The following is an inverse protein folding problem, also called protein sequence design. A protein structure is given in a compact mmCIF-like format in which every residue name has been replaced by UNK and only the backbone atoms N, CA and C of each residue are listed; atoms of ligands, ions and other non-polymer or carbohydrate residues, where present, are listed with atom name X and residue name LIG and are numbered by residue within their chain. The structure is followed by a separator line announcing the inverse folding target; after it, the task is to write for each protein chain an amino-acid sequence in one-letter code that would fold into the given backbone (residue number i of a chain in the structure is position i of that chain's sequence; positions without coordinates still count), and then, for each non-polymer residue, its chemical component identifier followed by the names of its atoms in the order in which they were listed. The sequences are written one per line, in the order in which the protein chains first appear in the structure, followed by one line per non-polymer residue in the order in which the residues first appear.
data_IF_354436526421
#
_entry.id   IF_354436526421
#
_cell.length_a   1.000
_cell.length_b   1.000
_cell.length_c   1.000
_cell.angle_alpha   90.00
_cell.angle_beta   90.00
_cell.angle_gamma   90.00
#
_symmetry.space_group_name_H-M   'P 1'
#
loop_
_entity.id
_entity.type
_entity.pdbx_description
1 polymer ?
#
# COMPACT_ATOMS: atom_id res chain seq x y z
N UNK A 1 -18.85 51.16 -27.01
CA UNK A 1 -17.63 51.99 -27.46
C UNK A 1 -16.95 50.30 -27.75
N UNK A 2 -17.06 49.53 -29.20
CA UNK A 2 -16.52 48.58 -29.23
C UNK A 2 -15.48 49.06 -30.06
N UNK A 3 -13.73 47.92 -29.87
CA UNK A 3 -12.81 48.15 -30.78
C UNK A 3 -12.30 46.87 -30.94
N UNK A 4 -12.66 46.31 -32.53
CA UNK A 4 -12.32 45.47 -33.25
C UNK A 4 -10.86 45.50 -33.58
N UNK A 5 -9.91 44.60 -33.64
CA UNK A 5 -8.75 44.43 -34.00
C UNK A 5 -8.49 43.23 -35.01
N UNK A 6 -8.23 44.00 -36.12
CA UNK A 6 -7.79 43.31 -37.61
C UNK A 6 -6.80 42.42 -37.24
N UNK A 7 -7.33 41.34 -38.02
CA UNK A 7 -5.85 40.49 -38.23
C UNK A 7 -5.35 40.61 -39.63
N UNK A 8 -4.19 40.99 -40.01
CA UNK A 8 -3.16 41.12 -41.08
C UNK A 8 -2.86 40.07 -41.45
N UNK A 9 -3.07 39.70 -42.81
CA UNK A 9 -3.03 38.19 -43.74
C UNK A 9 -1.42 39.07 -44.36
N UNK A 10 -0.69 37.70 -44.57
CA UNK A 10 0.47 38.08 -44.88
C UNK A 10 0.45 37.07 -46.15
N UNK A 11 0.50 37.68 -47.75
CA UNK A 11 0.51 37.17 -48.76
C UNK A 11 1.97 36.90 -49.49
N UNK A 12 1.88 35.31 -49.52
CA UNK A 12 3.51 34.55 -50.00
C UNK A 12 3.11 34.89 -51.79
N UNK A 13 3.98 35.65 -52.05
CA UNK A 13 4.62 35.48 -53.44
C UNK A 13 5.12 34.40 -54.03
N UNK A 14 4.54 34.23 -54.97
CA UNK A 14 4.93 32.71 -56.14
C UNK A 14 6.32 33.26 -56.85
N UNK A 15 7.40 32.42 -57.29
CA UNK A 15 8.36 32.86 -57.36
C UNK A 15 8.11 32.05 -58.84
N UNK A 16 7.93 32.48 -59.80
CA UNK A 16 8.19 31.55 -61.41
C UNK A 16 9.48 31.80 -61.29
N UNK A 17 10.01 30.36 -61.75
CA UNK A 17 11.21 29.62 -62.28
C UNK A 17 10.94 29.32 -63.55
N UNK A 18 12.17 29.55 -64.46
CA UNK A 18 12.23 29.16 -65.70
C UNK A 18 13.27 27.64 -66.11
N UNK A 19 11.71 27.13 -67.13
CA UNK A 19 12.71 26.07 -67.38
C UNK A 19 13.97 26.61 -68.26
N UNK A 20 15.03 25.68 -68.03
CA UNK A 20 16.28 25.65 -68.59
C UNK A 20 16.42 24.18 -69.08
N UNK A 21 16.81 23.96 -70.45
CA UNK A 21 16.97 22.68 -71.13
C UNK A 21 17.78 21.81 -71.23
N UNK A 22 17.35 20.53 -71.36
CA UNK A 22 18.34 19.45 -71.55
C UNK A 22 19.28 19.33 -71.74
N UNK A 23 19.92 18.52 -71.15
CA UNK A 23 21.46 18.13 -71.43
C UNK A 23 21.42 16.23 -71.01
N UNK A 24 21.32 15.61 -72.08
CA UNK A 24 21.34 13.93 -71.56
C UNK A 24 23.07 13.93 -70.57
N UNK A 25 22.82 13.35 -69.77
CA UNK A 25 23.78 12.71 -69.26
C UNK A 25 23.79 10.82 -69.02
N UNK A 26 24.34 10.21 -69.37
CA UNK A 26 24.52 8.48 -69.61
C UNK A 26 24.51 8.74 -67.98
N UNK A 27 23.24 7.32 -67.59
CA UNK A 27 23.51 7.14 -66.01
C UNK A 27 24.27 6.09 -65.80
N UNK A 28 25.24 6.07 -65.25
CA UNK A 28 26.36 5.10 -64.34
C UNK A 28 25.37 4.76 -63.14
N UNK A 29 25.12 3.68 -63.64
CA UNK A 29 24.62 2.65 -62.44
C UNK A 29 25.84 2.81 -61.21
N UNK A 30 25.45 3.58 -60.24
CA UNK A 30 25.92 3.95 -58.45
C UNK A 30 25.49 2.40 -58.05
N UNK A 31 25.81 1.63 -58.03
CA UNK A 31 25.60 0.75 -57.04
C UNK A 31 25.72 1.21 -55.71
N UNK A 32 24.65 1.26 -55.17
CA UNK A 32 24.55 1.69 -53.56
C UNK A 32 25.06 0.88 -52.95
N UNK A 33 26.02 0.99 -52.59
CA UNK A 33 26.59 0.15 -51.06
C UNK A 33 25.96 0.14 -49.74
N UNK A 34 25.45 -0.90 -50.22
CA UNK A 34 24.79 -0.96 -48.42
C UNK A 34 25.53 -0.86 -47.62
N UNK A 35 25.28 0.59 -46.52
CA UNK A 35 26.21 0.77 -45.36
C UNK A 35 25.21 -0.06 -44.34
N UNK A 36 25.89 -1.31 -44.00
CA UNK A 36 25.09 -2.52 -43.07
C UNK A 36 25.62 -1.33 -41.24
N UNK A 37 24.97 -0.44 -40.95
CA UNK A 37 24.79 0.18 -39.93
C UNK A 37 24.96 -0.56 -38.91
N UNK A 38 25.81 -1.22 -38.02
CA UNK A 38 26.20 -1.70 -37.10
C UNK A 38 25.18 -1.15 -35.98
N UNK A 39 24.53 -2.10 -35.74
CA UNK A 39 23.32 -1.46 -34.76
C UNK A 39 24.07 -2.09 -33.38
N UNK A 40 24.77 -1.04 -33.47
CA UNK A 40 25.50 -0.83 -31.66
C UNK A 40 24.08 -0.73 -30.44
N UNK A 41 24.12 -2.07 -30.20
CA UNK A 41 23.10 -2.65 -29.38
C UNK A 41 23.58 -1.13 -27.79
N UNK A 42 22.77 -0.70 -27.72
CA UNK A 42 22.76 0.50 -26.55
C UNK A 42 22.98 -0.03 -25.40
N UNK A 43 23.85 0.17 -24.37
CA UNK A 43 23.89 -0.79 -23.03
C UNK A 43 22.57 -0.95 -22.41
N UNK A 44 22.47 -2.09 -21.77
CA UNK A 44 21.06 -2.23 -20.90
C UNK A 44 21.45 -1.50 -19.66
N UNK A 45 20.41 -0.35 -19.60
CA UNK A 45 20.43 0.47 -18.06
C UNK A 45 20.41 -0.24 -16.74
N UNK A 46 21.20 -0.29 -15.48
CA UNK A 46 21.25 -1.06 -13.94
C UNK A 46 20.05 -1.54 -14.10
N UNK A 47 18.91 -0.42 -14.22
CA UNK A 47 16.92 -0.72 -13.75
C UNK A 47 16.67 -1.91 -14.47
N UNK A 48 16.97 -2.12 -15.94
CA UNK A 48 16.69 -3.14 -17.14
C UNK A 48 17.15 -4.18 -16.56
N UNK A 49 18.71 -4.47 -16.21
CA UNK A 49 19.36 -5.19 -15.34
C UNK A 49 18.92 -6.04 -14.87
N UNK A 50 18.59 -5.02 -13.68
CA UNK A 50 18.03 -5.61 -12.18
C UNK A 50 16.72 -6.05 -12.55
N UNK A 51 15.66 -5.48 -13.26
CA UNK A 51 14.62 -6.01 -13.71
C UNK A 51 14.00 -7.02 -14.49
N UNK A 52 15.29 -7.69 -15.03
CA UNK A 52 15.33 -8.96 -16.15
C UNK A 52 15.79 -10.20 -15.05
N UNK A 53 16.55 -9.45 -14.09
CA UNK A 53 17.26 -10.84 -12.99
C UNK A 53 16.84 -11.14 -12.24
N UNK A 54 15.80 -10.06 -11.47
CA UNK A 54 15.42 -10.02 -10.56
C UNK A 54 13.94 -11.52 -10.49
N UNK A 55 13.84 -11.99 -9.67
CA UNK A 55 12.86 -13.15 -9.38
C UNK A 55 11.51 -12.00 -8.60
N UNK A 56 10.72 -12.41 -9.34
CA UNK A 56 9.33 -11.87 -9.32
C UNK A 56 8.35 -12.24 -8.15
N UNK A 57 7.66 -12.31 -7.53
CA UNK A 57 7.10 -12.87 -5.87
C UNK A 57 5.92 -12.23 -5.60
N UNK A 58 5.32 -12.69 -5.29
CA UNK A 58 3.71 -12.09 -4.53
C UNK A 58 2.94 -13.13 -3.42
N UNK A 59 2.55 -12.39 -3.02
CA UNK A 59 1.62 -13.07 -1.19
C UNK A 59 0.03 -12.67 -1.43
N UNK A 60 -0.40 -13.51 -1.77
CA UNK A 60 -1.80 -12.76 -1.76
C UNK A 60 -2.65 -13.45 -0.10
N UNK A 61 -3.29 -12.44 -0.06
CA UNK A 61 -3.56 -12.65 1.84
C UNK A 61 -5.17 -12.60 1.98
N UNK A 62 -5.26 -13.41 2.89
CA UNK A 62 -7.08 -13.49 3.43
C UNK A 62 -7.45 -12.63 3.95
N UNK A 63 -8.24 -12.15 4.44
CA UNK A 63 -9.03 -11.42 5.43
C UNK A 63 -9.17 -12.20 6.54
N UNK A 64 -8.31 -11.71 8.26
CA UNK A 64 -8.73 -12.35 9.19
C UNK A 64 -9.08 -11.05 10.17
N UNK A 65 -10.17 -11.46 11.19
CA UNK A 65 -10.19 -10.45 11.94
C UNK A 65 -10.35 -10.96 13.67
N UNK A 66 -10.67 -10.08 14.72
CA UNK A 66 -11.31 -9.86 15.73
C UNK A 66 -12.11 -9.52 16.24
N UNK A 67 -13.15 -9.60 15.57
CA UNK A 67 -14.18 -8.84 15.54
C UNK A 67 -15.28 -9.53 14.92
N UNK A 68 -16.31 -10.10 16.25
CA UNK A 68 -17.87 -10.49 15.52
C UNK A 68 -18.62 -9.64 14.80
N UNK A 69 -19.46 -10.57 14.24
CA UNK A 69 -20.31 -9.97 13.61
C UNK A 69 -21.40 -8.68 13.65
N UNK A 70 -20.94 -8.94 15.45
CA UNK A 70 -21.76 -8.05 16.35
C UNK A 70 -20.87 -6.50 16.33
N UNK A 71 -19.90 -6.71 15.47
CA UNK A 71 -19.00 -5.95 16.45
C UNK A 71 -18.07 -5.86 17.66
N UNK A 72 -18.54 -6.88 18.48
CA UNK A 72 -17.92 -7.31 19.60
C UNK A 72 -16.26 -7.62 19.51
N UNK A 73 -15.54 -7.72 20.80
CA UNK A 73 -14.36 -8.91 20.60
C UNK A 73 -14.52 -10.66 20.26
N UNK A 74 -13.70 -10.98 19.60
CA UNK A 74 -13.57 -12.69 19.38
C UNK A 74 -12.08 -12.75 19.13
N UNK A 75 -11.89 -14.17 19.28
CA UNK A 75 -10.24 -14.81 19.03
C UNK A 75 -10.09 -14.54 17.35
N UNK A 76 -9.02 -14.09 17.41
CA UNK A 76 -8.91 -14.21 15.71
C UNK A 76 -8.65 -15.23 14.83
N UNK A 77 -10.01 -14.84 13.80
CA UNK A 77 -9.74 -15.95 13.20
C UNK A 77 -9.92 -15.45 11.88
N UNK A 78 -10.53 -16.38 10.06
CA UNK A 78 -10.86 -16.27 9.35
C UNK A 78 -11.96 -15.36 9.14
N UNK A 79 -12.44 -14.31 8.26
CA UNK A 79 -13.96 -13.72 8.53
C UNK A 79 -13.32 -11.94 7.86
N UNK A 80 -14.39 -11.45 8.03
CA UNK A 80 -14.76 -9.73 7.99
C UNK A 80 -14.60 -9.46 9.29
N UNK A 81 -14.02 -7.99 9.25
CA UNK A 81 -13.95 -7.18 10.28
C UNK A 81 -15.21 -6.24 10.91
N UNK A 82 -15.87 -6.23 11.53
CA UNK A 82 -17.30 -5.66 11.78
C UNK A 82 -16.94 -4.20 12.85
N UNK A 83 -17.68 -3.24 12.97
CA UNK A 83 -17.14 -2.13 13.55
C UNK A 83 -18.89 -1.80 13.93
N UNK A 84 -19.19 -1.69 15.03
CA UNK A 84 -20.63 -1.06 15.76
C UNK A 84 -20.19 0.23 15.54
N UNK A 85 -21.53 1.01 15.46
CA UNK A 85 -21.67 2.28 15.15
C UNK A 85 -21.90 3.10 17.15
N UNK A 86 -21.98 2.30 18.14
CA UNK A 86 -21.81 2.55 19.16
C UNK A 86 -19.92 2.95 19.68
N UNK A 87 -18.98 2.01 18.80
CA UNK A 87 -17.86 1.86 18.84
C UNK A 87 -17.20 2.60 17.86
N UNK A 88 -15.67 2.29 18.33
CA UNK A 88 -14.81 2.63 16.84
C UNK A 88 -13.72 1.36 16.41
N UNK A 89 -13.17 1.57 15.43
CA UNK A 89 -12.17 0.67 14.22
C UNK A 89 -11.13 1.19 14.60
N UNK A 90 -10.38 0.29 14.98
CA UNK A 90 -8.94 1.17 14.79
C UNK A 90 -8.25 -0.52 13.96
N UNK A 91 -7.58 -0.33 12.82
CA UNK A 91 -6.56 -1.55 12.52
C UNK A 91 -5.26 -0.89 11.85
N UNK A 92 -4.73 -1.36 12.74
CA UNK A 92 -3.35 -1.41 12.52
C UNK A 92 -2.87 -2.62 11.94
N UNK A 93 -1.95 -2.94 10.67
CA UNK A 93 -1.47 -3.86 10.23
C UNK A 93 -0.18 -3.55 9.36
N UNK A 94 1.31 -4.65 9.71
CA UNK A 94 1.85 -4.45 8.99
C UNK A 94 1.92 -5.27 8.34
N UNK A 95 1.78 -4.46 6.92
CA UNK A 95 1.79 -5.10 5.65
C UNK A 95 2.90 -5.64 4.83
N UNK A 96 4.03 -5.14 5.08
CA UNK A 96 5.44 -5.87 4.86
C UNK A 96 5.81 -6.94 5.82
N UNK A 97 5.20 -7.65 6.72
CA UNK A 97 5.76 -8.77 7.36
C UNK A 97 5.79 -9.96 6.65
N UNK A 98 6.75 -10.26 6.49
CA UNK A 98 7.23 -12.01 5.86
C UNK A 98 8.38 -12.23 6.67
N UNK A 99 8.78 -13.83 6.92
CA UNK A 99 9.86 -14.34 7.69
C UNK A 99 10.28 -15.48 6.19
N UNK A 100 11.38 -15.92 6.52
CA UNK A 100 12.18 -16.63 6.08
C UNK A 100 12.07 -17.96 6.03
N UNK A 101 10.97 -18.54 7.25
CA UNK A 101 10.48 -20.22 8.07
C UNK A 101 9.05 -20.29 6.92
N UNK A 102 8.54 -21.35 6.82
CA UNK A 102 7.51 -21.85 7.03
C UNK A 102 6.61 -21.88 8.39
N UNK A 103 5.75 -21.87 8.59
CA UNK A 103 5.02 -21.81 9.70
C UNK A 103 5.14 -23.27 11.32
N UNK A 104 5.98 -24.69 10.04
CA UNK A 104 6.52 -25.29 10.84
C UNK A 104 7.90 -25.24 11.00
N UNK A 105 8.56 -24.07 10.75
CA UNK A 105 9.96 -23.85 10.83
C UNK A 105 10.99 -24.35 9.83
N UNK A 106 10.57 -24.55 8.45
CA UNK A 106 11.27 -25.12 7.40
C UNK A 106 11.54 -24.20 6.70
N UNK A 107 12.91 -23.84 6.14
CA UNK A 107 13.08 -22.98 5.57
C UNK A 107 12.38 -22.69 4.21
N UNK A 108 12.21 -21.76 3.31
CA UNK A 108 11.36 -21.13 2.59
C UNK A 108 12.11 -21.54 1.57
N UNK A 109 11.57 -22.40 0.20
CA UNK A 109 12.06 -22.37 -0.90
C UNK A 109 12.30 -21.25 -1.96
N UNK A 110 13.10 -21.30 -3.10
CA UNK A 110 13.21 -20.45 -3.96
C UNK A 110 11.83 -20.83 -5.20
N UNK A 111 11.50 -21.83 -5.24
CA UNK A 111 10.18 -22.17 -6.17
C UNK A 111 8.66 -21.58 -5.54
N UNK A 112 9.07 -21.40 -4.50
CA UNK A 112 8.07 -20.92 -3.76
C UNK A 112 7.84 -18.84 -3.83
N UNK A 113 6.62 -18.72 -4.67
CA UNK A 113 6.06 -17.59 -5.31
C UNK A 113 5.94 -16.36 -4.35
N UNK A 114 5.47 -17.36 -3.13
CA UNK A 114 4.10 -16.60 -1.99
C UNK A 114 4.77 -15.94 -1.09
N UNK A 115 6.41 -16.49 -1.28
CA UNK A 115 7.15 -16.69 0.42
C UNK A 115 8.88 -15.88 0.21
N UNK A 116 9.18 -14.84 1.71
CA UNK A 116 10.67 -14.92 1.03
C UNK A 116 11.88 -15.73 0.98
N UNK A 117 12.57 -15.50 -0.12
CA UNK A 117 13.65 -16.48 0.53
C UNK A 117 14.83 -15.09 0.41
N UNK A 118 14.95 -14.09 0.96
CA UNK A 118 16.12 -13.41 0.81
C UNK A 118 16.15 -12.23 1.84
N UNK A 119 17.22 -11.71 2.45
CA UNK A 119 16.84 -10.87 3.50
C UNK A 119 16.49 -9.12 2.96
N UNK A 120 17.19 -9.19 1.76
CA UNK A 120 17.02 -7.87 1.00
C UNK A 120 16.14 -7.78 0.07
N UNK A 121 14.36 -7.67 0.22
CA UNK A 121 13.54 -7.35 -0.69
C UNK A 121 13.24 -6.34 -1.43
N UNK A 122 13.49 -5.71 -3.17
CA UNK A 122 12.76 -4.79 -3.31
C UNK A 122 11.32 -4.48 -3.27
N UNK A 123 10.53 -4.09 -2.55
CA UNK A 123 8.76 -3.68 -2.45
C UNK A 123 8.68 -2.93 -3.37
N UNK A 124 7.84 -3.52 -4.52
CA UNK A 124 6.97 -2.91 -5.75
C UNK A 124 5.90 -2.04 -5.24
N UNK A 125 4.71 -3.04 -4.27
CA UNK A 125 3.52 -2.46 -3.57
C UNK A 125 2.64 -3.00 -3.19
N UNK A 126 1.66 -2.65 -2.32
CA UNK A 126 0.22 -3.42 -2.22
C UNK A 126 -0.64 -3.46 -2.83
N UNK A 127 -1.45 -4.48 -3.56
CA UNK A 127 -2.66 -4.31 -4.36
C UNK A 127 -3.92 -4.74 -3.01
N UNK A 128 -5.02 -3.95 -2.86
CA UNK A 128 -5.98 -4.63 -2.36
C UNK A 128 -7.38 -4.30 -3.05
N UNK A 129 -8.22 -5.35 -3.15
CA UNK A 129 -9.34 -4.70 -3.52
C UNK A 129 -10.46 -4.96 -2.17
N UNK A 130 -10.81 -3.85 -1.80
CA UNK A 130 -11.79 -3.91 -0.61
C UNK A 130 -12.93 -3.74 -0.70
N UNK A 131 -13.93 -4.23 0.00
CA UNK A 131 -15.35 -4.01 -0.05
C UNK A 131 -15.87 -3.65 1.73
N UNK A 132 -16.79 -2.62 1.81
CA UNK A 132 -17.03 -2.07 2.92
C UNK A 132 -18.83 -2.23 2.35
N UNK A 133 -19.19 -2.20 3.72
CA UNK A 133 -20.91 -2.75 3.95
C UNK A 133 -21.15 -2.18 4.81
N UNK A 134 -22.43 -1.24 4.85
CA UNK A 134 -22.39 -0.40 6.09
C UNK A 134 -24.73 -1.22 6.35
N UNK A 135 -25.09 -1.56 7.75
CA UNK A 135 -25.94 -2.33 7.82
C UNK A 135 -27.74 -1.16 7.72
N UNK A 136 -27.29 0.02 7.89
CA UNK A 136 -28.23 1.24 7.90
C UNK A 136 -28.00 2.29 7.35
N UNK A 137 -28.88 3.58 7.00
CA UNK A 137 -28.66 4.22 6.64
C UNK A 137 -27.78 5.82 7.18
N UNK A 138 -26.95 5.25 8.50
CA UNK A 138 -25.81 6.04 9.55
C UNK A 138 -24.50 6.12 8.40
N UNK A 139 -24.10 7.41 8.24
CA UNK A 139 -23.09 7.91 7.80
C UNK A 139 -22.09 7.17 8.63
N UNK A 140 -20.73 6.83 7.81
CA UNK A 140 -19.37 6.13 8.29
C UNK A 140 -18.40 6.95 7.68
N UNK A 141 -17.61 7.04 8.54
CA UNK A 141 -16.17 7.86 8.36
C UNK A 141 -15.02 6.70 7.94
N UNK A 142 -14.26 6.53 6.79
CA UNK A 142 -13.15 5.58 7.04
C UNK A 142 -12.09 5.97 6.54
N UNK A 143 -11.07 6.08 7.23
CA UNK A 143 -9.76 7.07 7.04
C UNK A 143 -8.34 5.68 6.91
N UNK A 144 -8.14 5.99 6.20
CA UNK A 144 -6.59 4.90 5.81
C UNK A 144 -5.53 5.92 5.62
N UNK A 145 -4.54 5.42 6.48
CA UNK A 145 -3.14 6.21 6.48
C UNK A 145 -2.12 5.17 6.36
N UNK A 146 -1.37 4.70 4.99
CA UNK A 146 -0.35 3.87 4.90
C UNK A 146 0.86 5.03 5.08
N UNK A 147 1.81 4.28 5.73
CA UNK A 147 3.13 5.03 5.97
C UNK A 147 3.94 4.24 6.34
N UNK A 148 5.58 4.29 6.60
CA UNK A 148 6.41 3.60 6.70
C UNK A 148 7.17 4.13 8.09
N UNK A 149 7.60 3.21 8.92
CA UNK A 149 8.29 3.51 9.99
C UNK A 149 9.05 2.24 10.55
N UNK A 150 10.85 2.65 11.36
CA UNK A 150 11.70 2.01 11.50
C UNK A 150 11.76 1.88 13.26
N UNK A 151 11.74 0.62 14.10
CA UNK A 151 11.34 0.34 15.09
C UNK A 151 9.77 -0.07 15.37
N UNK A 152 9.35 -1.21 16.36
CA UNK A 152 8.22 -1.41 16.51
C UNK A 152 7.60 -0.52 17.15
N UNK A 153 6.19 -0.68 17.10
CA UNK A 153 5.07 -0.26 18.76
C UNK A 153 5.37 -0.47 19.94
N UNK A 154 5.68 0.34 20.72
CA UNK A 154 6.27 -0.42 21.77
C UNK A 154 5.10 -0.95 22.34
N UNK A 155 5.42 -1.62 23.70
CA UNK A 155 4.39 -2.49 24.33
C UNK A 155 3.64 -1.87 25.39
N UNK A 156 2.36 -2.05 26.15
CA UNK A 156 1.92 -1.36 26.86
C UNK A 156 1.16 -1.66 28.33
N UNK A 157 1.84 -1.71 29.08
CA UNK A 157 0.58 -2.79 30.52
C UNK A 157 -0.37 -2.58 30.21
N UNK A 158 -1.00 -2.75 29.10
CA UNK A 158 -2.82 -3.27 29.45
C UNK A 158 -2.98 -4.48 29.81
N UNK A 159 -3.85 -4.67 29.66
CA UNK A 159 -4.88 -6.51 30.07
C UNK A 159 -5.57 -6.44 29.08
N UNK A 160 -5.27 -7.10 28.02
CA UNK A 160 -5.83 -7.58 26.45
C UNK A 160 -6.39 -8.48 26.50
N UNK A 161 -7.64 -8.81 26.02
CA UNK A 161 -7.84 -9.68 25.75
C UNK A 161 -7.65 -10.92 25.09
N UNK A 162 -6.99 -9.88 23.95
CA UNK A 162 -6.06 -10.97 22.68
C UNK A 162 -4.04 -10.53 23.07
N UNK A 163 -3.44 -11.31 23.13
CA UNK A 163 -2.39 -10.40 22.98
C UNK A 163 -2.18 -9.46 21.74
N UNK A 164 -2.08 -8.01 21.52
CA UNK A 164 -2.07 -7.38 21.21
C UNK A 164 -1.15 -7.76 19.55
N UNK A 165 -1.26 -7.83 18.02
CA UNK A 165 -0.69 -8.08 16.92
C UNK A 165 -0.68 -6.98 15.40
N UNK A 166 0.46 -6.72 15.23
CA UNK A 166 0.03 -6.29 13.78
C UNK A 166 0.17 -6.94 12.68
N UNK A 167 0.61 -7.99 12.44
CA UNK A 167 0.48 -9.39 11.72
C UNK A 167 0.21 -10.21 12.13
N UNK A 168 -0.35 -11.20 11.39
CA UNK A 168 -0.70 -12.70 11.85
C UNK A 168 0.09 -13.56 11.11
N UNK A 169 0.53 -14.53 11.33
CA UNK A 169 1.35 -15.76 10.39
C UNK A 169 0.20 -17.03 11.31
N UNK A 170 0.11 -17.45 9.94
CA UNK A 170 -1.10 -19.16 9.71
C UNK A 170 -0.17 -20.28 8.98
N UNK A 171 -0.76 -21.01 9.57
CA UNK A 171 -0.08 -22.50 8.48
C UNK A 171 -0.11 -22.10 6.95
N UNK A 172 -0.82 -21.15 6.31
CA UNK A 172 -1.34 -20.56 5.54
C UNK A 172 -0.73 -19.59 4.46
N UNK A 173 0.39 -19.51 5.61
CA UNK A 173 1.59 -18.17 5.57
C UNK A 173 0.47 -16.54 6.16
N UNK A 174 1.17 -15.68 5.75
CA UNK A 174 0.73 -14.25 5.99
C UNK A 174 -1.13 -13.90 5.51
N UNK A 175 -1.84 -13.32 6.59
CA UNK A 175 -2.88 -12.87 6.36
C UNK A 175 -2.68 -11.43 6.01
N UNK A 176 -4.27 -10.49 6.02
CA UNK A 176 -4.73 -9.09 5.90
C UNK A 176 -5.39 -9.30 7.59
N UNK A 177 -4.68 -8.60 8.40
CA UNK A 177 -4.87 -8.72 9.52
C UNK A 177 -5.98 -7.21 9.53
N UNK A 178 -7.06 -7.33 10.70
CA UNK A 178 -8.20 -6.17 10.55
C UNK A 178 -8.19 -6.71 12.29
N UNK A 179 -7.30 -6.21 13.31
CA UNK A 179 -6.76 -6.38 14.05
C UNK A 179 -7.52 -5.23 15.07
N UNK A 180 -8.93 -4.76 15.56
CA UNK A 180 -9.62 -4.20 16.12
C UNK A 180 -8.95 -3.93 17.54
N UNK A 181 -7.88 -2.79 17.76
CA UNK A 181 -7.29 -2.36 19.34
C UNK A 181 -8.10 -1.76 20.19
N UNK A 182 -9.59 -1.15 19.63
CA UNK A 182 -10.34 -0.50 20.49
C UNK A 182 -11.42 -1.35 21.39
N UNK A 183 -11.32 -2.38 20.67
CA UNK A 183 -12.59 -3.63 21.52
C UNK A 183 -11.50 -4.98 21.68
N UNK A 184 -10.32 -4.57 22.15
CA UNK A 184 -9.47 -5.25 22.42
C UNK A 184 -8.89 -5.07 24.10
N UNK A 185 -9.68 -4.37 24.52
CA UNK A 185 -9.08 -3.49 25.76
C UNK A 185 -7.64 -3.65 26.23
N UNK A 186 -6.84 -2.50 25.53
CA UNK A 186 -5.77 -2.06 25.28
C UNK A 186 -5.99 -0.62 25.18
N UNK A 187 -6.23 0.61 26.04
CA UNK A 187 -6.15 1.77 25.91
C UNK A 187 -4.95 2.83 25.88
N UNK A 188 -3.58 2.08 26.78
CA UNK A 188 -2.93 2.48 26.94
C UNK A 188 -1.71 2.11 25.71
N UNK A 189 -2.13 0.90 24.86
CA UNK A 189 -1.39 0.36 23.83
C UNK A 189 -1.86 1.63 22.65
N UNK A 190 -3.51 1.72 22.75
CA UNK A 190 -3.83 2.95 22.15
C UNK A 190 -3.40 4.26 21.92
N UNK A 191 -3.07 4.76 23.16
CA UNK A 191 -2.78 5.93 23.42
C UNK A 191 -1.42 5.91 22.74
N UNK A 192 -0.77 4.98 23.43
CA UNK A 192 0.92 5.26 22.76
C UNK A 192 1.25 4.89 20.98
N UNK A 193 0.59 4.07 20.66
CA UNK A 193 0.24 4.01 18.87
C UNK A 193 -0.36 5.51 18.26
N UNK A 194 -1.23 5.86 19.33
CA UNK A 194 -1.80 7.52 18.52
C UNK A 194 -1.06 8.86 18.80
N UNK A 195 0.09 8.64 20.01
CA UNK A 195 1.05 9.21 20.19
C UNK A 195 2.28 9.13 19.29
N UNK A 196 2.78 8.33 18.53
CA UNK A 196 3.52 8.17 17.56
C UNK A 196 3.11 8.29 15.89
N UNK A 197 1.29 8.18 15.65
CA UNK A 197 1.40 8.56 14.21
C UNK A 197 0.56 9.59 14.53
N UNK A 198 0.13 10.26 15.08
CA UNK A 198 -0.75 11.90 15.30
C UNK A 198 0.08 12.67 15.59
N UNK A 199 0.26 14.23 15.46
CA UNK A 199 0.76 15.08 16.48
C UNK A 199 0.25 15.58 17.08
N UNK A 200 0.91 15.66 18.15
CA UNK A 200 0.44 16.90 19.03
C UNK A 200 -0.13 15.74 20.25
N UNK A 201 -1.28 16.19 21.26
CA UNK A 201 -1.99 14.94 22.55
C UNK A 201 -3.33 14.92 22.27
N UNK A 202 -3.81 13.81 22.57
CA UNK A 202 -5.48 13.86 22.15
C UNK A 202 -5.97 14.01 23.54
N UNK A 203 -6.81 14.64 23.35
CA UNK A 203 -7.63 15.83 24.54
C UNK A 203 -7.31 17.10 24.37
N UNK A 204 -5.85 17.84 23.53
CA UNK A 204 -5.49 18.92 24.05
C UNK A 204 -5.34 19.32 22.36
N UNK A 205 -4.99 18.88 21.95
CA UNK A 205 -4.36 19.43 20.13
C UNK A 205 -5.50 19.09 19.38
N UNK A 206 -6.13 17.39 19.30
CA UNK A 206 -7.40 17.31 18.81
C UNK A 206 -7.95 16.04 19.72
N UNK A 207 -9.30 15.85 19.14
CA UNK A 207 -10.08 15.05 19.88
C UNK A 207 -10.53 13.75 18.64
N UNK A 208 -10.74 13.83 17.56
CA UNK A 208 -11.05 13.17 16.67
C UNK A 208 -9.88 12.50 15.68
N UNK A 209 -9.91 11.71 15.27
CA UNK A 209 -8.58 10.38 14.84
C UNK A 209 -8.86 10.80 13.50
N UNK A 210 -10.49 11.08 13.09
CA UNK A 210 -10.49 11.12 11.68
C UNK A 210 -10.02 12.53 10.89
N UNK A 211 -9.92 13.57 11.90
CA UNK A 211 -9.32 14.92 11.65
C UNK A 211 -8.07 15.04 11.96
N UNK A 212 -7.27 14.38 12.94
CA UNK A 212 -6.24 14.54 13.49
C UNK A 212 -5.08 15.01 12.61
N UNK A 213 -3.96 15.87 12.98
CA UNK A 213 -3.30 16.10 12.06
C UNK A 213 -2.01 14.53 12.05
N UNK A 214 -1.45 13.94 10.79
CA UNK A 214 -0.56 13.22 11.17
C UNK A 214 0.85 13.43 11.55
N UNK A 215 1.79 13.23 12.44
CA UNK A 215 3.19 13.38 12.75
C UNK A 215 4.36 12.93 11.89
N UNK A 216 4.33 13.72 10.73
CA UNK A 216 5.71 13.15 9.61
C UNK A 216 6.75 13.39 10.08
N UNK A 217 7.03 13.97 11.20
CA UNK A 217 8.38 13.78 11.69
C UNK A 217 8.86 11.91 12.09
N UNK A 218 7.51 11.82 13.01
CA UNK A 218 7.97 10.18 13.53
C UNK A 218 7.90 8.74 12.48
N UNK A 219 6.57 9.46 11.53
CA UNK A 219 6.17 8.23 10.41
C UNK A 219 6.43 8.92 8.67
N UNK A 220 6.98 7.93 8.07
CA UNK A 220 6.91 8.83 6.60
C UNK A 220 5.59 8.18 6.06
N UNK A 221 4.48 9.06 6.01
CA UNK A 221 2.99 8.92 5.11
C UNK A 221 3.33 8.84 3.77
N UNK A 222 2.68 7.73 3.50
CA UNK A 222 2.80 7.72 1.90
C UNK A 222 1.09 7.48 1.36
N UNK A 223 -0.03 7.23 1.82
CA UNK A 223 -1.36 8.15 1.71
C UNK A 223 -1.74 8.18 3.17
N UNK A 224 -3.05 9.13 2.92
CA UNK A 224 -3.61 9.50 3.99
C UNK A 224 -4.71 9.88 3.19
N UNK A 225 -5.66 9.34 3.89
CA UNK A 225 -7.48 9.59 2.96
C UNK A 225 -8.61 8.97 4.04
N UNK A 226 -9.64 10.01 3.89
CA UNK A 226 -10.64 9.81 4.37
C UNK A 226 -11.73 9.88 3.73
N UNK A 227 -12.62 9.02 3.63
CA UNK A 227 -13.63 8.41 2.95
C UNK A 227 -15.31 8.60 3.62
N UNK A 228 -16.38 9.25 3.12
CA UNK A 228 -17.29 9.07 4.04
C UNK A 228 -18.55 8.36 2.96
N UNK A 229 -19.05 7.11 4.01
CA UNK A 229 -19.67 6.27 3.06
C UNK A 229 -21.16 6.42 3.87
N UNK A 230 -22.58 7.14 2.48
CA UNK A 230 -23.63 7.19 3.38
C UNK A 230 -24.12 6.92 1.92
N UNK A 231 -25.47 6.15 2.26
CA UNK A 231 -26.65 5.40 2.44
C UNK A 231 -27.56 6.95 1.86
N UNK A 232 -28.07 6.43 0.75
CA UNK A 232 -29.52 7.18 0.26
C UNK A 232 -30.59 6.36 0.69
N UNK A 233 -30.87 5.81 1.19
CA UNK A 233 -31.96 5.41 1.75
C UNK A 233 -31.22 4.65 3.34
N UNK A 234 -32.52 3.90 4.14
CA UNK A 234 -32.51 3.28 5.38
C UNK A 234 -31.83 2.11 5.40
N UNK A 235 -31.34 1.11 4.01
CA UNK A 235 -31.37 -0.23 3.94
C UNK A 235 -29.46 -0.28 3.88
N UNK A 236 -28.81 0.64 4.40
CA UNK A 236 -27.62 0.56 3.77
C UNK A 236 -26.66 0.51 2.63
N UNK A 237 -25.23 0.63 2.33
CA UNK A 237 -24.72 0.53 1.50
C UNK A 237 -23.64 -0.37 1.09
N UNK A 238 -23.34 -0.65 0.27
CA UNK A 238 -22.09 -1.20 -0.37
C UNK A 238 -20.92 -0.24 -1.05
N UNK A 239 -19.90 -0.30 -0.85
CA UNK A 239 -18.76 0.20 -1.60
C UNK A 239 -17.96 -0.48 -2.10
N UNK A 240 -16.84 -0.63 -3.35
CA UNK A 240 -16.14 -1.12 -3.72
C UNK A 240 -14.95 -0.33 -4.17
N UNK A 241 -13.35 -0.63 -3.66
CA UNK A 241 -12.45 -0.28 -3.98
C UNK A 241 -11.11 -1.17 -4.29
N UNK A 242 -10.91 -0.90 -5.48
CA UNK A 242 -8.75 -1.05 -5.71
C UNK A 242 -8.07 -0.21 -5.28
N UNK A 243 -7.03 -0.36 -4.88
CA UNK A 243 -5.80 0.53 -4.28
C UNK A 243 -4.58 -0.29 -4.71
N UNK A 244 -4.24 0.43 -4.94
CA UNK A 244 -2.56 0.43 -5.39
C UNK A 244 -1.94 1.05 -4.56
N UNK A 245 -1.30 1.12 -3.74
CA UNK A 245 -0.35 1.77 -2.81
C UNK A 245 1.16 1.22 -3.24
N UNK A 246 2.15 1.98 -4.05
CA UNK A 246 3.60 1.86 -4.55
C UNK A 246 4.42 2.27 -3.04
N UNK A 247 5.24 1.35 -3.41
CA UNK A 247 6.54 1.23 -2.36
C UNK A 247 8.06 1.32 -2.85
N UNK A 248 8.11 0.74 -4.08
CA UNK A 248 9.36 0.94 -4.88
C UNK A 248 10.91 1.27 -4.43
N UNK A 249 11.14 0.46 -3.35
CA UNK A 249 12.12 0.55 -2.39
C UNK A 249 12.34 -0.48 -1.71
N UNK A 250 13.97 -0.93 -1.24
CA UNK A 250 14.22 -1.26 -0.39
C UNK A 250 13.68 -1.66 0.61
N UNK A 251 13.26 -2.94 0.94
CA UNK A 251 12.62 -3.48 2.86
C UNK A 251 14.41 -4.67 2.74
N UNK A 252 14.77 -4.08 4.41
CA UNK A 252 15.75 -4.83 4.76
C UNK A 252 15.42 -5.38 6.01
N UNK A 253 15.16 -6.82 5.86
CA UNK A 253 14.25 -7.43 6.91
C UNK A 253 15.65 -7.86 8.34
N UNK A 254 15.02 -7.70 9.35
CA UNK A 254 16.55 -8.08 10.47
C UNK A 254 16.16 -9.54 10.92
N UNK A 255 16.55 -10.20 9.77
CA UNK A 255 17.52 -11.67 9.84
C UNK A 255 18.92 -11.54 10.27
N UNK A 256 19.04 -12.60 11.63
CA UNK A 256 20.28 -12.27 12.01
C UNK A 256 21.05 -13.98 11.87
N UNK A 257 22.53 -14.01 12.13
CA UNK A 257 23.17 -15.37 11.91
C UNK A 257 22.97 -16.34 13.00
N UNK A 258 22.53 -17.41 12.76
CA UNK A 258 22.50 -18.51 13.88
C UNK A 258 23.09 -19.60 13.71
N UNK A 259 24.67 -19.41 13.83
CA UNK A 259 25.57 -20.42 13.28
C UNK A 259 25.66 -21.03 12.09
N UNK A 260 25.22 -22.27 11.99
CA UNK A 260 24.86 -22.74 9.90
C UNK A 260 23.76 -22.17 9.41
N UNK A 261 22.56 -21.78 10.33
CA UNK A 261 21.28 -21.16 10.11
C UNK A 261 21.40 -19.38 10.11
N UNK A 262 20.00 -19.06 9.38
CA UNK A 262 19.49 -17.92 9.46
C UNK A 262 18.28 -17.91 10.44
N UNK A 263 18.54 -16.92 11.74
CA UNK A 263 17.28 -16.79 11.90
C UNK A 263 16.30 -15.49 11.54
N UNK A 264 14.94 -15.69 10.72
CA UNK A 264 14.43 -14.89 10.15
C UNK A 264 13.16 -13.97 11.07
N UNK A 265 13.40 -12.69 10.72
CA UNK A 265 12.30 -11.64 11.50
C UNK A 265 11.53 -11.18 10.27
N UNK A 266 10.02 -10.71 11.26
CA UNK A 266 8.87 -10.33 10.47
C UNK A 266 8.93 -8.78 10.11
N UNK A 267 10.01 -8.37 10.56
CA UNK A 267 10.56 -6.84 10.58
C UNK A 267 11.79 -6.18 10.10
N UNK A 268 11.37 -5.06 9.86
CA UNK A 268 12.58 -4.34 8.93
C UNK A 268 13.78 -4.07 10.34
N UNK A 269 14.95 -4.10 9.84
CA UNK A 269 15.99 -3.49 10.76
C UNK A 269 15.94 -2.25 11.34
N UNK A 270 16.32 -1.87 12.36
CA UNK A 270 15.77 -0.15 13.21
C UNK A 270 17.14 0.86 12.18
N UNK A 271 18.08 0.30 11.44
CA UNK A 271 19.42 1.01 11.46
C UNK A 271 18.24 2.00 9.88
N UNK A 272 19.51 2.55 9.57
CA UNK A 272 19.10 3.07 7.99
C UNK A 272 18.97 2.79 6.34
N UNK A 273 19.09 1.53 6.68
CA UNK A 273 18.90 0.82 5.19
C UNK A 273 17.52 0.30 5.31
N UNK A 274 16.99 0.41 4.28
CA UNK A 274 15.90 0.00 3.67
C UNK A 274 14.78 1.03 3.81
N UNK A 275 13.80 1.16 3.89
CA UNK A 275 12.85 1.67 3.59
C UNK A 275 11.60 1.65 4.84
N UNK A 276 12.25 0.61 6.16
CA UNK A 276 11.45 0.57 7.23
C UNK A 276 10.43 -0.86 6.69
N UNK A 277 9.52 -0.68 7.53
CA UNK A 277 8.08 -1.66 7.84
C UNK A 277 6.92 -0.86 7.59
N UNK A 278 6.15 -1.37 6.64
CA UNK A 278 5.13 -0.92 5.70
C UNK A 278 3.85 -0.97 6.42
N UNK A 279 3.44 0.03 6.95
CA UNK A 279 1.28 -0.15 7.99
C UNK A 279 0.79 0.16 7.40
N UNK A 280 -0.73 -0.45 7.48
CA UNK A 280 -1.74 0.61 7.20
C UNK A 280 -2.07 0.43 8.07
N UNK A 281 -3.06 1.75 8.23
CA UNK A 281 -3.86 1.91 9.30
C UNK A 281 -5.53 2.53 8.97
N UNK A 282 -6.42 1.23 9.11
CA UNK A 282 -7.89 1.73 9.09
C UNK A 282 -8.43 2.03 10.13
N UNK A 283 -9.02 3.92 10.11
CA UNK A 283 -9.57 4.29 11.11
C UNK A 283 -11.06 4.10 10.68
N UNK A 284 -11.90 3.72 11.94
CA UNK A 284 -13.25 3.55 11.30
C UNK A 284 -14.09 4.34 12.34
N UNK A 285 -15.22 5.66 11.81
CA UNK A 285 -16.08 5.93 12.83
C UNK A 285 -17.72 5.95 12.67
N UNK A 286 -18.84 5.78 13.50
CA UNK A 286 -20.24 6.25 12.81
C UNK A 286 -20.30 7.89 13.11
N UNK A 287 -20.88 8.01 11.94
CA UNK A 287 -21.85 9.72 12.17
C UNK A 287 -22.34 9.83 13.38
N UNK A 288 -23.08 10.84 14.01
CA UNK A 288 -23.41 11.23 15.19
C UNK A 288 -25.26 10.30 15.18
N UNK A 289 -25.35 9.49 16.39
CA UNK A 289 -26.20 8.35 16.57
C UNK A 289 -26.31 7.31 16.71
N UNK A 290 -25.37 6.95 16.50
CA UNK A 290 -24.84 5.59 15.75
C UNK A 290 -24.73 4.86 17.10
N UNK A 291 -25.55 3.21 17.01
CA UNK A 291 -25.98 2.80 18.17
C UNK A 291 -25.06 1.37 17.78
N UNK A 292 -25.42 0.18 18.59
CA UNK A 292 -24.87 -1.30 18.29
C UNK A 292 -25.47 -2.34 17.36
N UNK A 293 -26.67 -1.86 17.02
CA UNK A 293 -27.02 -2.36 15.64
C UNK A 293 -27.10 -1.68 14.42
N UNK A 294 -26.18 -0.41 14.42
CA UNK A 294 -25.75 0.10 13.11
C UNK A 294 -24.15 -0.94 13.17
N UNK A 295 -24.23 -1.20 11.83
CA UNK A 295 -23.05 -2.41 11.43
C UNK A 295 -22.21 -1.68 10.29
N UNK A 296 -20.83 -1.65 10.42
CA UNK A 296 -19.89 -1.26 9.54
C UNK A 296 -19.11 -2.49 9.38
N UNK A 297 -18.97 -3.18 8.06
CA UNK A 297 -18.16 -4.15 7.71
C UNK A 297 -17.17 -3.72 6.80
N UNK A 298 -15.88 -4.08 7.00
CA UNK A 298 -14.83 -4.38 5.63
C UNK A 298 -14.65 -5.71 5.66
N UNK A 299 -14.02 -5.58 4.52
CA UNK A 299 -13.12 -7.15 3.56
C UNK A 299 -12.76 -6.78 3.07
N UNK A 300 -10.96 -7.18 3.16
CA UNK A 300 -10.10 -7.22 1.55
C UNK A 300 -9.35 -8.05 1.26
N UNK A 301 -9.40 -8.29 -0.26
CA UNK A 301 -8.03 -9.67 -0.71
C UNK A 301 -6.77 -8.32 -1.16
N UNK A 302 -5.97 -8.68 -0.28
CA UNK A 302 -4.78 -8.41 -0.31
C UNK A 302 -3.73 -8.92 -0.79
N UNK A 303 -2.93 -8.44 -1.94
CA UNK A 303 -1.42 -8.90 -2.31
C UNK A 303 -0.36 -7.77 -2.28
N UNK A 304 0.70 -8.78 -1.56
CA UNK A 304 2.10 -7.98 -1.73
C UNK A 304 3.15 -8.67 -2.69
N UNK A 305 3.69 -7.35 -3.15
CA UNK A 305 4.48 -7.41 -4.53
C UNK A 305 6.04 -7.12 -4.08
N UNK A 306 7.20 -8.21 -4.48
CA UNK A 306 8.20 -7.86 -4.37
C UNK A 306 8.91 -8.82 -4.82
N UNK A 307 10.61 -8.26 -5.31
CA UNK A 307 11.72 -8.62 -6.24
C UNK A 307 12.15 -9.03 -5.34
N UNK A 308 13.07 -10.52 -5.52
CA UNK A 308 14.46 -10.64 -4.59
C UNK A 308 15.83 -11.14 -6.24
N UNK A 309 16.61 -10.87 -5.58
CA UNK A 309 17.98 -11.40 -6.22
C UNK A 309 18.08 -12.79 -6.27
#
# INVERSE_FOLDING_TARGET
MALARRRYGSYRARRLTRRRATGYKRSGVRRRAYRRTKRTSRPMTKKRVLNQTSRKKRNGMLTWSNTASTGASQTVNVGNAYVNGAGTGFFLWLASANDLNTSSGAYNTVSQESQRTSTTCYMRGLSEHIRIQTSSGLPWFWRRICFTMKGGFPSASDTPTQAPRTYQDTSNGIVRLFFNTDVNNTPNLRNQVDGIIFKGAKGVDWNDFIVAPVDTRRISVKYDKTTCIRSGNANGSVKESKLWHPMNKNLVYDDDESGEQEQGAYTSVDSKAGMGDYYVLDLVQSGTGGSTSDLFLITANSTLYWHEK
#
